data_IF_442519143334
#
_entry.id   IF_442519143334
#
_cell.length_a   1.000
_cell.length_b   1.000
_cell.length_c   1.000
_cell.angle_alpha   90.00
_cell.angle_beta   90.00
_cell.angle_gamma   90.00
#
_symmetry.space_group_name_H-M   'P 1'
#
loop_
_entity.id
_entity.type
_entity.pdbx_description
1 polymer ?
#
# COMPACT_ATOMS: atom_id res chain seq x y z
N UNK A 1 -9.80 -0.18 13.73
CA UNK A 1 -10.96 0.94 13.86
C UNK A 1 -10.08 2.26 13.92
N UNK A 2 -10.73 3.07 12.57
CA UNK A 2 -9.94 4.37 12.34
C UNK A 2 -10.04 4.96 13.40
N UNK A 3 -10.63 5.37 14.70
CA UNK A 3 -10.38 6.23 15.60
C UNK A 3 -9.25 6.19 16.16
N UNK A 4 -8.89 4.78 16.30
CA UNK A 4 -7.85 4.67 17.20
C UNK A 4 -6.76 4.82 16.36
N UNK A 5 -6.59 4.53 15.26
CA UNK A 5 -5.47 4.96 13.92
C UNK A 5 -5.46 6.54 13.76
N UNK A 6 -6.49 7.50 13.74
CA UNK A 6 -6.27 8.92 14.49
C UNK A 6 -5.85 9.45 15.57
N UNK A 7 -6.31 8.77 16.40
CA UNK A 7 -6.44 9.03 18.23
C UNK A 7 -4.69 8.86 18.37
N UNK A 8 -3.85 7.98 18.16
CA UNK A 8 -2.28 8.00 18.23
C UNK A 8 -1.80 8.87 17.84
N UNK A 9 -1.40 9.03 16.40
CA UNK A 9 -0.89 9.96 16.20
C UNK A 9 -0.92 11.12 16.64
N UNK A 10 -2.34 11.78 16.87
CA UNK A 10 -2.51 13.16 17.70
C UNK A 10 -1.98 13.45 19.24
N UNK A 11 -2.39 11.87 19.84
CA UNK A 11 -1.54 12.35 20.73
C UNK A 11 -0.34 12.32 21.14
N UNK A 12 0.80 10.96 20.06
CA UNK A 12 1.85 12.03 20.16
C UNK A 12 2.55 13.39 19.82
N UNK A 13 1.84 13.76 18.53
CA UNK A 13 2.08 15.20 18.19
C UNK A 13 1.30 16.27 20.13
N UNK A 14 0.51 15.81 20.83
CA UNK A 14 0.07 16.93 21.80
C UNK A 14 1.52 16.34 22.84
N UNK A 15 2.00 15.30 23.01
CA UNK A 15 2.96 14.75 24.13
C UNK A 15 4.04 15.49 23.44
N UNK A 16 4.80 15.38 22.42
CA UNK A 16 5.67 16.02 22.13
C UNK A 16 5.67 17.74 22.11
N UNK A 17 4.63 18.39 21.89
CA UNK A 17 4.18 19.92 21.45
C UNK A 17 3.97 20.08 22.99
N UNK A 18 3.94 19.19 23.78
CA UNK A 18 3.31 19.88 25.63
C UNK A 18 5.38 19.70 26.41
N UNK A 19 6.05 18.70 25.50
CA UNK A 19 7.21 19.00 26.12
C UNK A 19 8.47 19.84 25.83
N UNK A 20 8.02 20.59 24.61
CA UNK A 20 9.02 21.24 23.60
C UNK A 20 8.20 22.41 24.62
N UNK A 21 6.73 22.65 25.03
CA UNK A 21 6.87 23.73 25.52
C UNK A 21 6.58 24.31 27.34
N UNK A 22 6.78 23.27 27.81
CA UNK A 22 6.92 23.05 28.89
C UNK A 22 8.35 22.97 29.68
N UNK A 23 9.59 22.50 28.98
CA UNK A 23 10.68 22.38 29.47
C UNK A 23 12.03 22.67 28.15
N UNK A 24 12.74 23.17 29.09
CA UNK A 24 13.93 23.76 28.43
C UNK A 24 14.75 22.68 27.69
N UNK A 25 14.55 22.15 26.50
CA UNK A 25 14.63 21.00 25.40
C UNK A 25 16.41 21.49 24.49
N UNK A 26 17.50 20.54 24.65
CA UNK A 26 18.69 20.66 24.78
C UNK A 26 18.62 20.72 22.36
N UNK A 27 19.08 21.84 21.84
CA UNK A 27 18.41 21.74 20.64
C UNK A 27 18.86 20.75 19.69
N UNK A 28 19.66 19.46 19.95
CA UNK A 28 19.67 18.52 19.17
C UNK A 28 18.39 17.53 20.20
N UNK A 29 17.69 17.18 20.94
CA UNK A 29 16.80 16.86 20.82
C UNK A 29 15.20 17.39 20.10
N UNK A 30 15.02 18.85 20.49
CA UNK A 30 14.32 19.69 19.64
C UNK A 30 14.46 19.16 18.21
N UNK A 31 15.26 18.98 17.74
CA UNK A 31 15.40 18.64 16.47
C UNK A 31 14.83 17.09 15.87
N UNK A 32 15.34 16.16 16.86
CA UNK A 32 14.75 14.96 17.19
C UNK A 32 12.95 15.03 17.29
N UNK A 33 12.50 15.81 18.05
CA UNK A 33 11.26 16.01 18.65
C UNK A 33 10.17 16.63 17.05
N UNK A 34 11.11 17.29 16.56
CA UNK A 34 10.24 17.93 15.08
C UNK A 34 10.37 17.38 14.07
N UNK A 35 11.44 16.20 14.02
CA UNK A 35 11.67 15.18 12.84
C UNK A 35 10.09 14.24 13.06
N UNK A 36 10.16 14.01 14.61
CA UNK A 36 9.00 12.54 15.15
C UNK A 36 7.49 13.24 14.50
N UNK A 37 7.23 14.78 15.19
CA UNK A 37 6.09 15.71 14.76
C UNK A 37 5.76 15.47 13.37
N UNK A 38 7.14 16.08 12.62
CA UNK A 38 6.59 15.47 10.89
C UNK A 38 6.46 13.57 10.73
N UNK A 39 6.95 13.22 11.20
CA UNK A 39 6.45 11.33 10.78
C UNK A 39 5.02 11.46 11.29
N UNK A 40 4.34 12.17 12.46
CA UNK A 40 3.15 11.93 12.40
C UNK A 40 2.39 12.56 11.93
N UNK A 41 2.34 13.88 11.07
CA UNK A 41 1.61 14.73 10.48
C UNK A 41 1.36 13.73 9.32
N UNK A 42 2.86 13.33 8.59
CA UNK A 42 2.93 12.27 6.99
C UNK A 42 2.01 11.11 7.46
N UNK A 43 2.01 10.76 8.65
CA UNK A 43 1.09 9.38 8.93
C UNK A 43 -0.67 9.83 9.03
N UNK A 44 -1.07 11.20 9.50
CA UNK A 44 -2.46 11.29 9.14
C UNK A 44 -2.63 12.16 7.80
N UNK A 45 -2.02 12.71 7.10
CA UNK A 45 -1.91 13.28 5.83
C UNK A 45 -2.15 11.88 5.14
N UNK A 46 -1.64 10.53 4.85
CA UNK A 46 -1.72 9.25 4.41
C UNK A 46 -3.36 8.90 4.69
N UNK A 47 -3.43 8.88 6.02
CA UNK A 47 -4.41 8.41 6.49
C UNK A 47 -6.23 9.20 5.51
N UNK A 48 -5.75 10.42 5.67
CA UNK A 48 -7.00 11.26 5.01
C UNK A 48 -6.96 10.97 3.75
N UNK A 49 -5.66 11.07 2.66
CA UNK A 49 -5.77 10.49 1.29
C UNK A 49 -6.42 9.54 1.60
N UNK A 50 -5.74 8.12 2.02
CA UNK A 50 -6.46 6.87 2.10
C UNK A 50 -7.75 7.15 1.93
N UNK A 51 -9.03 7.30 3.14
CA UNK A 51 -10.12 7.98 3.10
C UNK A 51 -10.50 8.52 2.62
N UNK A 52 -10.01 9.63 1.62
CA UNK A 52 -10.88 10.27 0.20
C UNK A 52 -11.05 9.43 -0.51
N UNK A 53 -9.92 8.92 -0.59
CA UNK A 53 -9.69 7.49 -1.87
C UNK A 53 -10.94 6.49 -1.66
N UNK A 54 -11.11 5.68 -0.69
CA UNK A 54 -12.03 4.56 -0.19
C UNK A 54 -13.23 5.50 -0.73
N UNK A 55 -13.79 6.49 0.27
CA UNK A 55 -14.88 7.01 -0.20
C UNK A 55 -15.21 7.59 -1.34
N UNK A 56 -14.63 7.86 -2.42
CA UNK A 56 -15.14 7.83 -3.64
C UNK A 56 -15.32 6.81 -4.38
N UNK A 57 -14.31 5.63 -3.81
CA UNK A 57 -14.79 4.82 -4.81
C UNK A 57 -16.16 4.04 -4.18
N UNK A 58 -16.23 4.01 -3.26
CA UNK A 58 -18.18 3.73 -2.18
C UNK A 58 -19.13 3.84 -2.87
N UNK A 59 -18.60 5.60 -2.92
CA UNK A 59 -20.11 6.96 -3.49
C UNK A 59 -19.67 6.53 -4.82
N UNK A 60 -19.62 5.75 -5.77
CA UNK A 60 -19.27 5.81 -6.86
C UNK A 60 -19.25 7.41 -7.47
N UNK A 61 -18.50 8.14 -7.23
CA UNK A 61 -17.95 9.53 -7.44
C UNK A 61 -16.94 8.90 -8.34
N UNK A 62 -16.53 8.38 -8.89
CA UNK A 62 -15.39 7.72 -9.46
C UNK A 62 -15.63 7.05 -10.76
N UNK A 63 -16.10 7.40 -11.87
CA UNK A 63 -15.96 6.76 -12.78
C UNK A 63 -14.81 5.98 -13.47
N UNK A 64 -14.50 4.91 -13.60
CA UNK A 64 -13.50 4.16 -14.27
C UNK A 64 -13.42 4.16 -15.43
N UNK A 65 -12.15 4.41 -15.96
CA UNK A 65 -12.67 5.00 -17.23
C UNK A 65 -11.42 3.51 -18.11
N UNK A 66 -12.13 2.63 -17.98
CA UNK A 66 -11.62 1.38 -18.32
C UNK A 66 -11.28 1.40 -20.33
N UNK A 67 -10.27 1.15 -20.62
CA UNK A 67 -9.76 1.20 -22.17
C UNK A 67 -8.85 -0.28 -22.47
N UNK A 68 -8.41 -0.25 -23.63
CA UNK A 68 -7.91 -1.38 -24.12
C UNK A 68 -6.92 -1.32 -24.26
N UNK A 69 -5.69 -1.60 -23.43
CA UNK A 69 -4.27 -0.81 -23.22
C UNK A 69 -3.31 -1.69 -22.69
N UNK A 70 -1.80 -1.47 -23.31
CA UNK A 70 -0.95 -2.46 -22.09
C UNK A 70 -1.23 -2.87 -20.60
N UNK A 71 -1.28 -4.15 -20.33
CA UNK A 71 -0.52 -4.50 -19.33
C UNK A 71 0.72 -4.34 -18.36
N UNK A 72 1.37 -4.29 -19.67
CA UNK A 72 2.87 -3.79 -19.36
C UNK A 72 3.39 -2.56 -19.03
N UNK A 73 2.66 -1.47 -19.39
CA UNK A 73 3.16 -0.19 -19.07
C UNK A 73 2.34 0.42 -17.70
N UNK A 74 1.34 -0.53 -17.35
CA UNK A 74 0.18 -0.47 -16.18
C UNK A 74 1.08 -1.16 -15.34
N UNK A 75 1.44 -2.40 -15.06
CA UNK A 75 2.71 -2.77 -14.39
C UNK A 75 3.91 -1.78 -13.93
N UNK A 76 4.45 -1.27 -14.92
CA UNK A 76 5.88 -0.75 -14.73
C UNK A 76 5.47 0.81 -13.87
N UNK A 77 4.63 1.24 -14.35
CA UNK A 77 4.13 2.32 -13.62
C UNK A 77 4.33 1.98 -11.80
N UNK A 78 3.33 0.92 -11.53
CA UNK A 78 3.43 0.27 -10.37
C UNK A 78 4.30 -0.30 -9.63
N UNK A 79 5.55 -0.81 -10.16
CA UNK A 79 6.70 -0.78 -10.11
C UNK A 79 7.72 0.18 -9.29
N UNK A 80 7.61 0.96 -10.61
CA UNK A 80 8.31 2.45 -10.09
C UNK A 80 7.87 2.68 -8.82
N UNK A 81 7.02 2.58 -8.48
CA UNK A 81 6.38 3.38 -6.88
C UNK A 81 7.54 2.64 -5.93
N UNK A 82 7.57 0.97 -6.01
CA UNK A 82 8.11 0.47 -5.04
C UNK A 82 9.62 0.50 -4.95
N UNK A 83 10.46 0.51 -6.29
CA UNK A 83 11.63 0.33 -6.58
C UNK A 83 12.81 0.56 -5.53
N UNK A 84 12.59 1.86 -5.02
CA UNK A 84 13.78 2.48 -4.45
C UNK A 84 13.42 1.95 -2.85
N UNK A 85 12.63 1.25 -2.57
CA UNK A 85 12.12 0.74 -1.01
C UNK A 85 12.82 -0.94 -1.19
N UNK A 86 12.80 -1.54 -2.52
CA UNK A 86 13.20 -2.70 -2.41
C UNK A 86 14.70 -2.17 -3.05
N UNK A 87 15.60 -1.81 -3.46
CA UNK A 87 16.50 -1.59 -3.55
C UNK A 87 17.50 -1.33 -2.50
N UNK A 88 16.97 -0.66 -1.73
CA UNK A 88 17.37 0.13 -0.11
C UNK A 88 17.13 -1.65 0.49
N UNK A 89 16.38 -2.32 0.76
CA UNK A 89 16.25 -3.61 1.13
C UNK A 89 17.23 -4.88 0.83
N UNK A 90 17.74 -4.31 -0.63
CA UNK A 90 18.29 -5.33 -1.27
C UNK A 90 17.33 -6.82 -1.93
N UNK A 91 16.41 -6.06 -2.23
CA UNK A 91 15.28 -6.93 -2.40
C UNK A 91 15.28 -7.73 -3.86
N UNK A 92 15.72 -8.64 -4.49
CA UNK A 92 15.26 -9.17 -6.11
C UNK A 92 14.12 -9.15 -6.61
N UNK A 93 13.64 -8.03 -7.66
CA UNK A 93 12.18 -7.83 -8.31
C UNK A 93 12.54 -9.11 -10.09
N UNK A 94 11.84 -10.10 -9.90
CA UNK A 94 11.74 -10.56 -10.88
C UNK A 94 10.36 -9.82 -11.39
N UNK A 95 10.34 -9.99 -13.52
CA UNK A 95 9.24 -9.53 -13.62
C UNK A 95 8.79 -10.54 -15.49
N UNK A 96 7.94 -11.17 -15.18
CA UNK A 96 7.69 -11.69 -16.42
C UNK A 96 6.55 -11.01 -16.89
N UNK A 97 6.10 -10.13 -17.84
CA UNK A 97 5.22 -9.74 -18.42
C UNK A 97 5.57 -9.31 -19.84
N UNK A 98 4.82 -10.51 -20.37
CA UNK A 98 4.27 -9.99 -22.17
C UNK A 98 4.21 -8.27 -23.02
N UNK A 99 5.08 -7.98 -23.39
CA UNK A 99 5.20 -6.42 -24.15
C UNK A 99 3.95 -6.31 -24.68
N UNK A 100 3.09 -7.18 -25.05
CA UNK A 100 1.91 -7.10 -26.12
C UNK A 100 0.70 -7.67 -25.91
N UNK A 101 0.96 -7.73 -24.23
CA UNK A 101 -0.94 -8.35 -23.85
C UNK A 101 -1.50 -7.15 -23.36
N UNK A 102 -2.70 -6.83 -23.96
CA UNK A 102 -3.89 -5.54 -23.73
C UNK A 102 -4.99 -6.50 -23.14
N UNK A 103 -5.34 -5.59 -22.04
CA UNK A 103 -6.39 -6.29 -21.61
C UNK A 103 -7.27 -4.77 -21.26
N UNK A 104 -8.49 -5.21 -21.15
CA UNK A 104 -9.64 -3.64 -20.89
C UNK A 104 -9.27 -3.14 -19.39
N UNK A 105 -8.69 -2.27 -18.93
CA UNK A 105 -8.93 -1.82 -17.52
C UNK A 105 -8.45 -0.59 -17.46
N UNK A 106 -9.01 0.26 -16.09
CA UNK A 106 -8.11 1.60 -15.82
C UNK A 106 -6.66 1.65 -15.21
N UNK A 107 -5.76 2.26 -16.40
CA UNK A 107 -4.34 2.14 -16.01
C UNK A 107 -4.45 2.55 -14.44
N UNK A 108 -4.75 3.96 -14.26
CA UNK A 108 -4.20 4.42 -12.91
C UNK A 108 -4.92 4.03 -11.86
N UNK A 109 -6.22 3.50 -11.74
CA UNK A 109 -6.58 2.65 -10.73
C UNK A 109 -6.42 1.34 -11.08
N UNK A 110 -6.21 0.79 -12.02
CA UNK A 110 -5.16 -0.53 -11.96
C UNK A 110 -3.53 -0.37 -11.02
N UNK A 111 -3.31 0.50 -11.82
CA UNK A 111 -1.40 0.63 -11.13
C UNK A 111 -1.68 1.27 -10.20
N UNK A 112 -2.96 1.71 -9.09
CA UNK A 112 -2.99 1.95 -7.98
C UNK A 112 -3.05 0.48 -7.05
N UNK A 113 -4.05 -0.22 -7.88
CA UNK A 113 -4.14 -1.43 -7.09
C UNK A 113 -2.91 -2.20 -6.56
N UNK A 114 -2.49 -2.22 -8.02
CA UNK A 114 -1.21 -3.08 -8.19
C UNK A 114 -0.08 -2.87 -7.27
N UNK A 115 0.27 -1.09 -7.12
CA UNK A 115 1.21 -0.28 -6.18
C UNK A 115 0.71 -0.87 -4.53
N UNK A 116 -0.22 -1.11 -4.15
CA UNK A 116 -0.53 -1.16 -2.81
C UNK A 116 -0.36 -3.11 -2.95
N UNK A 117 -0.36 -4.24 -3.38
CA UNK A 117 -0.02 -4.94 -2.93
C UNK A 117 1.28 -5.11 -3.80
N UNK A 118 2.19 -4.41 -4.52
CA UNK A 118 3.56 -4.64 -4.17
C UNK A 118 4.16 -3.86 -2.66
N UNK A 119 3.77 -2.64 -2.84
CA UNK A 119 4.17 -2.08 -1.86
C UNK A 119 4.46 -3.07 -0.21
N UNK A 120 3.25 -3.57 0.23
CA UNK A 120 3.07 -4.90 0.99
C UNK A 120 3.82 -6.03 0.87
N UNK A 121 4.29 -5.92 -0.34
CA UNK A 121 5.06 -7.49 -0.78
C UNK A 121 6.98 -7.15 -0.47
N UNK A 122 7.24 -6.02 -0.43
CA UNK A 122 8.45 -5.11 -0.30
C UNK A 122 8.44 -4.75 1.43
N UNK A 123 7.60 -4.52 1.86
CA UNK A 123 7.41 -4.08 3.21
C UNK A 123 7.61 -5.25 4.69
N UNK A 124 6.86 -6.36 4.06
CA UNK A 124 7.32 -7.56 4.45
C UNK A 124 8.03 -8.78 4.11
N UNK A 125 8.53 -8.65 2.89
CA UNK A 125 9.39 -8.81 2.91
C UNK A 125 11.03 -8.60 3.39
N UNK A 126 12.03 -9.67 4.43
CA UNK A 126 13.08 -8.94 4.67
C UNK A 126 14.07 -8.37 3.80
N UNK A 127 15.07 -7.81 4.50
CA UNK A 127 16.14 -7.62 3.17
C UNK A 127 17.28 -9.09 2.86
N UNK A 128 17.37 -8.38 1.12
CA UNK A 128 17.82 -9.87 0.28
C UNK A 128 17.08 -10.92 -0.02
N UNK A 129 15.43 -10.76 0.39
CA UNK A 129 14.35 -11.51 0.11
C UNK A 129 14.38 -11.36 -1.81
N UNK A 130 12.98 -12.19 -1.90
CA UNK A 130 12.61 -12.11 -3.42
C UNK A 130 10.92 -11.82 -3.76
N UNK A 131 11.13 -11.20 -4.72
CA UNK A 131 9.61 -10.83 -5.01
C UNK A 131 9.39 -11.26 -6.84
N UNK A 132 8.55 -11.93 -7.16
CA UNK A 132 8.62 -12.37 -8.26
C UNK A 132 6.99 -12.23 -8.81
N UNK A 133 6.90 -11.38 -9.77
CA UNK A 133 5.58 -11.03 -10.75
C UNK A 133 5.37 -11.63 -11.75
N UNK A 134 4.66 -12.47 -12.50
CA UNK A 134 3.75 -12.96 -13.40
C UNK A 134 2.70 -12.88 -13.82
N UNK A 135 2.47 -12.40 -15.17
CA UNK A 135 1.33 -11.70 -16.02
C UNK A 135 1.14 -13.13 -17.06
N UNK A 136 0.05 -13.26 -17.15
CA UNK A 136 -0.80 -14.17 -17.76
C UNK A 136 -1.84 -14.29 -18.65
N UNK A 137 -2.03 -13.72 -19.72
CA UNK A 137 -2.97 -13.65 -21.05
C UNK A 137 -4.21 -15.05 -20.96
N UNK A 138 -5.16 -15.11 -20.59
CA UNK A 138 -6.02 -16.03 -20.92
C UNK A 138 -7.96 -15.40 -21.35
N UNK A 139 -8.01 -16.47 -22.45
CA UNK A 139 -9.38 -15.90 -22.89
C UNK A 139 -9.85 -15.01 -22.76
N UNK A 140 -10.51 -15.09 -21.33
CA UNK A 140 -11.51 -14.17 -20.57
C UNK A 140 -11.15 -13.22 -19.86
N UNK A 141 -9.82 -13.47 -19.73
CA UNK A 141 -8.73 -12.37 -18.21
C UNK A 141 -7.39 -12.67 -18.72
N UNK A 142 -7.15 -11.44 -17.43
CA UNK A 142 -5.64 -11.56 -17.34
C UNK A 142 -5.29 -11.71 -15.91
N UNK A 143 -4.24 -12.72 -15.42
CA UNK A 143 -3.74 -13.13 -14.01
C UNK A 143 -2.59 -12.61 -14.20
N UNK A 144 -2.64 -11.89 -12.60
CA UNK A 144 -1.46 -11.15 -12.29
C UNK A 144 -0.90 -12.09 -11.16
N UNK A 145 -0.39 -12.85 -11.24
CA UNK A 145 0.28 -13.21 -9.72
C UNK A 145 1.78 -12.39 -8.98
N UNK A 146 1.79 -12.26 -8.05
CA UNK A 146 2.57 -11.32 -7.19
C UNK A 146 3.28 -12.65 -6.14
N UNK A 147 4.11 -13.08 -6.38
CA UNK A 147 4.81 -14.04 -5.04
C UNK A 147 5.94 -12.92 -4.26
N UNK A 148 5.62 -13.03 -2.87
CA UNK A 148 6.89 -12.80 -2.04
C UNK A 148 7.60 -13.68 -1.11
N UNK A 149 8.86 -13.53 -0.80
CA UNK A 149 9.56 -14.48 0.62
C UNK A 149 9.66 -13.96 1.61
N UNK A 150 8.48 -13.39 1.96
CA UNK A 150 8.04 -12.36 3.50
C UNK A 150 7.79 -13.46 3.74
N UNK A 151 7.12 -12.58 5.58
CA UNK A 151 6.40 -13.56 6.89
C UNK A 151 5.59 -14.73 6.53
N UNK A 152 4.97 -14.25 4.63
CA UNK A 152 3.27 -15.36 4.40
C UNK A 152 2.17 -14.35 5.27
N UNK A 153 0.84 -15.01 5.10
CA UNK A 153 -0.32 -14.68 5.95
C UNK A 153 -1.16 -16.03 6.24
N UNK A 154 -1.13 -15.96 7.71
CA UNK A 154 -1.63 -17.45 8.17
C UNK A 154 -2.98 -17.47 7.56
N UNK A 155 -3.81 -18.83 7.45
CA UNK A 155 -4.77 -19.17 6.69
C UNK A 155 -5.80 -18.43 7.49
N UNK A 156 -6.00 -18.51 8.49
CA UNK A 156 -6.77 -17.53 9.44
C UNK A 156 -6.99 -16.42 9.12
N UNK A 157 -6.43 -15.62 8.79
CA UNK A 157 -6.41 -14.63 8.82
C UNK A 157 -6.14 -14.31 6.51
N UNK A 158 -6.31 -15.09 5.95
CA UNK A 158 -6.65 -14.97 4.53
C UNK A 158 -7.75 -14.04 3.94
N UNK A 159 -9.02 -14.39 5.07
CA UNK A 159 -10.28 -13.51 4.73
C UNK A 159 -10.21 -12.48 5.16
N UNK A 160 -9.53 -12.28 5.95
CA UNK A 160 -9.39 -10.86 6.88
C UNK A 160 -8.75 -9.74 6.34
N UNK A 161 -7.49 -10.13 5.77
CA UNK A 161 -6.67 -9.02 5.52
C UNK A 161 -7.09 -8.14 4.60
N UNK A 162 -8.24 -8.36 3.57
CA UNK A 162 -8.97 -7.24 2.72
C UNK A 162 -9.92 -6.09 3.43
N UNK A 163 -9.97 -6.52 4.79
CA UNK A 163 -10.61 -5.88 5.33
C UNK A 163 -10.57 -4.62 5.77
N UNK A 164 -10.86 -3.18 5.73
CA UNK A 164 -10.45 -1.88 6.53
C UNK A 164 -9.71 -1.52 7.57
N UNK A 165 -8.75 -1.16 7.56
CA UNK A 165 -7.72 -1.09 8.91
C UNK A 165 -7.44 -2.10 9.62
N UNK A 166 -7.64 -3.36 8.59
CA UNK A 166 -7.14 -4.91 9.35
C UNK A 166 -5.55 -4.89 9.15
N UNK A 167 -4.71 -5.10 10.46
CA UNK A 167 -3.46 -5.38 10.68
C UNK A 167 -2.86 -6.46 11.84
N UNK A 168 -1.88 -7.34 11.20
CA UNK A 168 -2.20 -8.85 12.25
C UNK A 168 -0.81 -7.76 13.26
N UNK A 169 -1.44 -8.79 14.61
CA UNK A 169 -0.54 -8.44 15.70
C UNK A 169 0.82 -8.65 15.68
N UNK A 170 1.37 -9.16 15.09
CA UNK A 170 2.62 -9.67 14.77
C UNK A 170 3.50 -9.05 13.44
N UNK A 171 2.89 -7.54 13.08
CA UNK A 171 3.05 -6.37 12.17
C UNK A 171 3.26 -5.29 12.63
N UNK A 172 3.28 -5.12 13.41
CA UNK A 172 2.04 -3.93 14.27
C UNK A 172 3.49 -2.51 14.05
N UNK A 173 5.01 -3.53 13.87
CA UNK A 173 6.14 -2.39 13.49
C UNK A 173 6.25 -1.90 12.56
N UNK A 174 5.68 -2.27 11.59
CA UNK A 174 6.14 -2.60 10.21
C UNK A 174 5.06 -1.35 9.86
N UNK A 175 5.29 -0.11 9.05
CA UNK A 175 4.23 1.00 8.84
C UNK A 175 3.19 0.77 7.85
N UNK A 176 2.23 1.11 8.23
CA UNK A 176 0.95 0.35 7.25
C UNK A 176 -0.20 0.74 7.77
N UNK A 177 -1.37 1.03 7.52
CA UNK A 177 -2.45 1.74 7.56
C UNK A 177 -4.01 0.76 7.95
N UNK A 178 -3.29 -0.34 6.98
CA UNK A 178 -4.25 -1.29 7.11
C UNK A 178 -5.62 -1.14 5.32
N UNK A 179 -4.97 -0.25 5.17
CA UNK A 179 -6.06 0.28 3.92
C UNK A 179 -5.82 -0.49 2.51
N UNK A 180 -4.61 -0.34 2.27
CA UNK A 180 -3.55 -0.70 0.80
C UNK A 180 -4.54 -2.44 0.37
N UNK A 181 -4.22 -3.37 0.51
CA UNK A 181 -5.07 -4.37 -0.01
C UNK A 181 -7.05 -4.59 0.46
N UNK A 182 -7.44 -3.69 1.04
CA UNK A 182 -8.67 -3.70 0.59
C UNK A 182 -8.82 -2.31 -0.26
N UNK A 183 -8.38 -1.78 -0.50
CA UNK A 183 -8.33 -0.66 -1.43
C UNK A 183 -8.38 -1.44 -3.10
N UNK A 184 -6.93 -2.33 -3.54
CA UNK A 184 -6.80 -3.01 -4.03
C UNK A 184 -7.65 -3.74 -4.37
N UNK A 185 -8.31 -4.17 -3.70
CA UNK A 185 -9.96 -5.12 -3.76
C UNK A 185 -11.11 -4.93 -4.26
N UNK A 186 -11.36 -3.82 -3.73
CA UNK A 186 -12.40 -2.72 -4.34
C UNK A 186 -11.73 -2.21 -5.54
N UNK A 187 -10.78 -1.71 -6.12
CA UNK A 187 -10.59 -1.64 -7.28
C UNK A 187 -10.45 -2.73 -8.53
N UNK A 188 -10.13 -3.55 -7.91
CA UNK A 188 -10.13 -4.66 -9.20
C UNK A 188 -11.75 -5.19 -9.31
N UNK A 189 -11.95 -5.24 -8.11
CA UNK A 189 -14.01 -5.55 -7.94
C UNK A 189 -14.73 -4.87 -9.03
N UNK A 190 -14.46 -3.41 -8.77
CA UNK A 190 -15.26 -2.17 -9.75
C UNK A 190 -15.16 -2.68 -11.24
N UNK A 191 -13.65 -2.97 -11.33
CA UNK A 191 -13.30 -3.37 -13.07
C UNK A 191 -13.80 -4.72 -13.14
N UNK A 192 -14.55 -5.54 -12.36
CA UNK A 192 -14.82 -7.22 -12.88
C UNK A 192 -14.17 -8.15 -12.51
N UNK A 193 -12.73 -7.83 -12.04
CA UNK A 193 -12.07 -8.86 -11.49
C UNK A 193 -12.23 -9.52 -10.09
N UNK A 194 -10.95 -9.91 -9.59
CA UNK A 194 -11.36 -10.58 -8.19
C UNK A 194 -9.45 -10.71 -7.48
N UNK A 195 -9.57 -10.65 -6.41
CA UNK A 195 -8.22 -10.67 -5.56
C UNK A 195 -8.51 -12.05 -5.08
N UNK A 196 -7.60 -12.78 -4.80
CA UNK A 196 -7.35 -13.73 -3.94
C UNK A 196 -5.71 -14.46 -3.36
#
# INVERSE_FOLDING_TARGET
>A
DISHQVKTPIANLKMINNTLLENEVPPQKQKEFLTAQASQLDKLDFLMQAMIKTSRLETGVISLEQKQQPVYDTLAAALGGILLNAEKKQIDVQVECPEHLDARHDRKWTSEALFNILDNAVKYTPAGGQIHVSVEGWEMYVKIDIADTGIGISEQHQGTIFKRFYREDAVHDVDGIGIGLYLAREIVTLQGGYIR
#
